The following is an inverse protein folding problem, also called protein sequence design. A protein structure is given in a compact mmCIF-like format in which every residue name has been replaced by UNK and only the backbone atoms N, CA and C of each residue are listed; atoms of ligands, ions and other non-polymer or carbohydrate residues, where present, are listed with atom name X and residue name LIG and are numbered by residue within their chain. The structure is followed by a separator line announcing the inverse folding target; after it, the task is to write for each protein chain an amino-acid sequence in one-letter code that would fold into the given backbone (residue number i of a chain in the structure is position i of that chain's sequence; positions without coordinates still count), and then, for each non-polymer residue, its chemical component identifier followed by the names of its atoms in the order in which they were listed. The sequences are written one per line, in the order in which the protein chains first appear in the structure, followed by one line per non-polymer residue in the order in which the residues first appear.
data_IF_852537572178
#
_entry.id   IF_852537572178
#
_cell.length_a   1.000
_cell.length_b   1.000
_cell.length_c   1.000
_cell.angle_alpha   90.00
_cell.angle_beta   90.00
_cell.angle_gamma   90.00
#
_symmetry.space_group_name_H-M   'P 1'
#
loop_
_entity.id
_entity.type
_entity.pdbx_description
1 polymer ?
#
# COMPACT_ATOMS: atom_id res chain seq x y z
N UNK A 1 -3.25 8.50 46.79
CA UNK A 1 -1.77 7.81 45.25
C UNK A 1 -2.37 8.16 44.11
N UNK A 2 -1.32 9.32 44.17
CA UNK A 2 -1.70 10.06 42.70
C UNK A 2 -1.75 9.05 40.96
N UNK A 3 -2.64 9.14 40.67
CA UNK A 3 -2.72 8.15 39.38
C UNK A 3 -1.40 8.68 38.28
N UNK A 4 -0.77 7.79 37.97
CA UNK A 4 0.35 8.60 36.83
C UNK A 4 -0.03 8.26 35.71
N UNK A 5 -0.26 9.19 34.53
CA UNK A 5 -0.87 8.72 33.60
C UNK A 5 -0.03 7.81 32.35
N UNK A 6 -0.07 6.93 32.57
CA UNK A 6 0.94 5.52 31.96
C UNK A 6 -0.05 5.49 30.71
N UNK A 7 0.74 5.51 29.43
CA UNK A 7 -0.19 4.95 28.65
C UNK A 7 0.80 3.27 28.45
N UNK A 8 0.11 2.58 27.76
CA UNK A 8 0.75 1.35 27.42
C UNK A 8 2.19 1.24 27.37
N UNK A 9 3.10 1.03 28.19
CA UNK A 9 4.60 1.32 28.04
C UNK A 9 4.55 -0.36 28.08
N UNK A 10 4.45 -1.37 27.05
CA UNK A 10 4.96 -2.81 27.07
C UNK A 10 6.43 -2.69 26.72
N UNK A 11 7.40 -3.28 27.64
CA UNK A 11 8.79 -3.72 26.78
C UNK A 11 8.76 -4.11 25.75
N UNK A 12 7.93 -5.19 25.25
CA UNK A 12 7.25 -5.40 23.92
C UNK A 12 7.68 -4.52 22.99
N UNK A 13 6.82 -3.18 23.19
CA UNK A 13 6.87 -2.22 22.46
C UNK A 13 7.98 -1.44 22.14
N UNK A 14 8.87 -1.08 22.95
CA UNK A 14 10.20 -0.59 23.24
C UNK A 14 11.23 -1.42 22.48
N UNK A 15 11.34 -2.64 22.54
CA UNK A 15 11.88 -3.46 21.96
C UNK A 15 12.21 -3.24 20.12
N UNK A 16 10.18 -3.10 19.53
CA UNK A 16 9.78 -3.06 18.13
C UNK A 16 10.43 -1.37 17.93
N UNK A 17 10.00 -0.64 18.89
CA UNK A 17 10.65 0.84 18.49
C UNK A 17 11.74 1.25 18.52
N UNK A 18 12.65 0.02 19.26
CA UNK A 18 13.96 0.56 18.77
C UNK A 18 14.67 0.00 17.56
N UNK A 19 14.27 -1.77 16.99
CA UNK A 19 14.67 -2.71 15.69
C UNK A 19 13.82 -1.12 14.55
N UNK A 20 13.02 -0.51 14.63
CA UNK A 20 12.58 0.26 13.84
C UNK A 20 13.57 1.32 13.98
N UNK A 21 14.45 2.15 14.68
CA UNK A 21 15.53 3.05 15.10
C UNK A 21 16.47 2.95 14.60
N UNK A 22 16.91 1.51 14.75
CA UNK A 22 17.87 0.89 14.14
C UNK A 22 17.88 0.70 12.41
N UNK A 23 17.35 0.96 12.12
CA UNK A 23 16.73 0.52 10.72
C UNK A 23 16.47 -1.10 10.43
N UNK A 24 16.22 -1.74 11.42
CA UNK A 24 15.74 -2.95 11.19
C UNK A 24 14.30 -3.56 11.28
N UNK A 25 13.68 -2.61 9.90
CA UNK A 25 12.54 -2.91 9.48
C UNK A 25 11.91 -4.18 9.41
N UNK A 26 12.51 -5.10 8.57
CA UNK A 26 11.92 -6.05 8.70
C UNK A 26 12.01 -7.33 9.35
N UNK A 27 13.15 -7.18 10.76
CA UNK A 27 12.62 -8.22 11.57
C UNK A 27 11.77 -7.31 13.08
N UNK A 28 11.57 -6.01 12.67
CA UNK A 28 10.55 -5.56 13.44
C UNK A 28 9.36 -5.90 12.62
N UNK A 29 8.73 -6.09 12.28
CA UNK A 29 7.42 -6.30 11.15
C UNK A 29 7.69 -8.15 11.32
N UNK A 30 8.33 -8.36 11.37
CA UNK A 30 8.38 -10.23 11.90
C UNK A 30 8.01 -10.47 13.30
N UNK A 31 8.38 -9.73 14.34
CA UNK A 31 8.04 -9.38 15.40
C UNK A 31 7.06 -9.01 15.70
N UNK A 32 6.57 -7.87 15.27
CA UNK A 32 5.33 -7.33 15.46
C UNK A 32 4.20 -8.51 15.16
N UNK A 33 4.38 -8.74 13.57
CA UNK A 33 3.20 -9.85 13.02
C UNK A 33 2.95 -10.94 14.01
N UNK A 34 4.60 -11.82 14.67
CA UNK A 34 4.48 -12.80 15.31
C UNK A 34 3.53 -12.60 16.79
N UNK A 35 3.95 -11.52 17.17
CA UNK A 35 2.95 -10.73 18.68
C UNK A 35 1.59 -10.72 17.86
N UNK A 36 0.98 -10.44 17.06
CA UNK A 36 -0.42 -10.06 16.69
C UNK A 36 -0.93 -11.30 16.60
N UNK A 37 -0.25 -11.94 15.92
CA UNK A 37 -0.76 -13.70 15.23
C UNK A 37 -0.90 -14.38 16.62
N UNK A 38 -0.77 -14.58 17.39
CA UNK A 38 -1.16 -14.80 18.95
C UNK A 38 -2.39 -14.90 19.59
N UNK A 39 -2.57 -13.28 19.34
CA UNK A 39 -4.24 -12.95 19.70
C UNK A 39 -3.74 -11.93 21.19
N UNK A 40 -2.78 -12.01 21.91
CA UNK A 40 -2.80 -11.61 22.93
C UNK A 40 -1.82 -10.61 23.16
N UNK A 41 -1.48 -9.72 22.06
CA UNK A 41 -0.82 -8.71 21.69
C UNK A 41 -1.30 -7.63 22.82
N UNK A 42 -0.35 -7.27 23.41
CA UNK A 42 -0.22 -5.79 24.41
C UNK A 42 -0.48 -4.61 23.69
N UNK A 43 -1.71 -4.27 24.54
CA UNK A 43 -1.82 -2.51 23.64
C UNK A 43 -1.12 -1.61 23.47
N UNK A 44 0.11 -1.29 23.45
CA UNK A 44 1.51 -0.69 22.86
C UNK A 44 1.74 -1.33 21.73
N UNK A 45 1.75 -2.78 21.57
CA UNK A 45 1.89 -3.91 20.82
C UNK A 45 1.19 -3.34 19.41
N UNK A 46 0.23 -3.79 20.05
CA UNK A 46 -1.39 -2.69 19.06
C UNK A 46 -1.58 -1.54 18.21
N UNK A 47 -0.76 -0.73 19.56
CA UNK A 47 -0.97 0.63 18.88
C UNK A 47 0.11 1.04 18.03
N UNK A 48 1.63 0.39 17.99
CA UNK A 48 2.38 0.55 17.44
C UNK A 48 2.17 -0.29 15.98
N UNK A 49 1.09 -1.39 15.82
CA UNK A 49 0.84 -1.94 14.93
C UNK A 49 -0.14 -0.81 13.89
N UNK A 50 -0.90 -0.56 14.94
CA UNK A 50 -2.07 0.64 14.52
C UNK A 50 -1.13 2.27 13.56
N UNK A 51 -0.53 2.32 14.31
CA UNK A 51 0.76 3.33 13.30
C UNK A 51 1.49 3.18 12.80
N UNK A 52 1.43 1.80 12.63
CA UNK A 52 2.26 1.56 11.19
C UNK A 52 1.56 0.86 9.79
N UNK A 53 0.25 0.54 10.62
CA UNK A 53 -1.10 0.25 9.25
C UNK A 53 -0.96 1.73 8.50
N UNK A 54 -1.21 2.67 9.47
CA UNK A 54 -1.74 4.23 8.83
C UNK A 54 -0.64 4.74 7.80
N UNK A 55 0.65 4.38 9.25
CA UNK A 55 1.71 4.62 8.05
C UNK A 55 2.41 4.04 6.90
N UNK A 56 1.45 2.80 6.95
CA UNK A 56 1.96 2.11 5.30
C UNK A 56 0.77 2.54 3.99
N UNK A 57 -0.01 3.76 4.82
CA UNK A 57 -1.32 4.34 3.96
C UNK A 57 -2.48 3.25 4.30
N UNK A 58 -2.43 2.54 5.18
CA UNK A 58 -3.86 1.61 5.27
C UNK A 58 -4.98 2.46 6.16
N UNK A 59 -5.85 2.84 5.22
CA UNK A 59 -6.99 3.70 5.93
C UNK A 59 -8.01 2.83 6.55
N UNK A 60 -8.43 3.27 7.66
CA UNK A 60 -9.78 2.36 7.88
C UNK A 60 -11.05 2.39 6.96
N UNK A 61 -11.14 1.30 6.75
CA UNK A 61 -11.95 0.93 5.07
C UNK A 61 -11.45 -0.31 4.43
N UNK A 62 -9.43 -0.04 4.29
CA UNK A 62 -8.92 -0.55 3.39
C UNK A 62 -9.09 -2.43 3.81
N UNK A 63 -9.83 -2.41 4.77
CA UNK A 63 -9.95 -4.16 5.38
C UNK A 63 -11.27 -4.20 4.53
N UNK A 64 -11.72 -3.61 3.96
CA UNK A 64 -12.77 -4.27 2.51
C UNK A 64 -12.38 -4.20 1.20
N UNK A 65 -10.96 -3.68 0.91
CA UNK A 65 -10.73 -3.97 -0.40
C UNK A 65 -9.48 -4.84 0.14
N UNK A 66 -9.23 -5.17 1.26
CA UNK A 66 -8.37 -6.41 1.23
C UNK A 66 -9.40 -7.89 1.28
N UNK A 67 -10.44 -7.74 1.82
CA UNK A 67 -11.52 -8.90 1.74
C UNK A 67 -12.07 -9.36 0.70
N UNK A 68 -11.98 -8.08 -0.66
CA UNK A 68 -12.71 -8.38 -1.82
C UNK A 68 -11.90 -7.57 -2.82
N UNK A 69 -11.13 -7.82 -3.20
CA UNK A 69 -9.81 -7.32 -3.79
C UNK A 69 -10.35 -6.09 -5.09
N UNK A 70 -10.92 -5.33 -4.93
CA UNK A 70 -10.78 -3.45 -5.70
C UNK A 70 -9.26 -3.14 -5.45
N UNK A 71 -8.68 -3.39 -6.92
CA UNK A 71 -7.02 -3.41 -6.84
C UNK A 71 -7.11 -1.15 -6.85
N UNK A 72 -6.88 -0.88 -5.74
CA UNK A 72 -6.00 0.29 -5.58
C UNK A 72 -4.84 0.27 -6.87
N UNK A 73 -5.39 0.58 -7.53
CA UNK A 73 -4.15 0.97 -8.80
C UNK A 73 -3.15 1.33 -8.42
N UNK A 74 -2.13 0.65 -8.34
CA UNK A 74 -0.80 1.23 -8.07
C UNK A 74 -0.12 2.68 -8.29
N UNK A 75 -0.31 2.97 -8.33
CA UNK A 75 0.63 4.28 -8.29
C UNK A 75 0.88 4.82 -10.50
N UNK A 76 2.09 3.36 -10.25
CA UNK A 76 2.66 3.28 -11.42
C UNK A 76 1.68 2.73 -12.85
N UNK A 77 0.27 2.31 -12.09
CA UNK A 77 -0.56 2.13 -12.91
C UNK A 77 -1.38 2.96 -13.69
N UNK A 78 -1.16 4.09 -12.39
CA UNK A 78 -2.06 5.36 -13.15
C UNK A 78 -1.30 6.25 -13.87
N UNK A 79 0.18 6.07 -13.94
CA UNK A 79 0.88 6.76 -14.39
C UNK A 79 1.12 5.97 -16.17
N UNK A 80 0.85 4.44 -16.00
CA UNK A 80 0.90 3.93 -17.23
C UNK A 80 -0.51 4.15 -18.18
N UNK A 81 -1.59 4.60 -18.00
CA UNK A 81 -2.89 4.40 -18.03
C UNK A 81 -2.76 6.52 -18.58
N UNK A 82 -2.29 6.62 -18.14
CA UNK A 82 -2.22 8.33 -17.90
C UNK A 82 -1.58 8.50 -19.50
N UNK A 83 -0.39 7.96 -19.36
CA UNK A 83 0.56 8.38 -20.55
C UNK A 83 -0.33 7.42 -21.93
N UNK A 84 -1.03 6.49 -21.40
CA UNK A 84 -1.30 5.93 -22.95
C UNK A 84 -2.30 6.74 -24.05
N UNK A 85 -2.90 7.78 -22.75
CA UNK A 85 -4.10 8.54 -22.86
C UNK A 85 -3.65 9.59 -23.43
N UNK A 86 -2.50 10.31 -22.91
CA UNK A 86 -1.63 11.24 -23.42
C UNK A 86 -1.43 11.37 -24.64
N UNK A 87 -0.82 10.08 -25.10
CA UNK A 87 -0.50 9.48 -26.32
C UNK A 87 -1.38 9.72 -27.57
N UNK A 88 -2.79 9.61 -26.92
CA UNK A 88 -4.13 9.53 -27.96
C UNK A 88 -3.92 10.55 -28.06
N UNK A 89 -4.36 11.25 -27.12
CA UNK A 89 -4.73 12.97 -27.04
C UNK A 89 -3.14 13.75 -28.11
N UNK A 90 -2.30 13.14 -28.21
CA UNK A 90 -0.80 13.96 -28.93
C UNK A 90 -1.00 12.75 -30.53
N UNK A 91 -2.84 12.55 -30.85
CA UNK A 91 -2.92 11.99 -32.04
C UNK A 91 -2.35 10.62 -32.50
N UNK A 92 -1.54 9.62 -31.39
CA UNK A 92 -1.62 8.27 -31.70
C UNK A 92 -2.55 7.29 -31.52
N UNK A 93 -2.79 6.21 -32.51
CA UNK A 93 -3.39 5.36 -32.54
C UNK A 93 -3.32 4.67 -31.30
N UNK A 94 -4.44 4.01 -30.62
CA UNK A 94 -4.76 2.78 -29.45
C UNK A 94 -3.68 2.32 -29.34
N UNK A 95 -3.07 1.45 -30.59
CA UNK A 95 -2.33 0.46 -30.71
C UNK A 95 -0.60 0.84 -30.48
N UNK A 96 -0.86 2.12 -31.48
CA UNK A 96 0.73 2.74 -31.19
C UNK A 96 1.03 3.52 -29.24
N UNK A 97 -0.07 3.85 -29.42
CA UNK A 97 -0.02 4.47 -27.60
C UNK A 97 0.88 3.51 -26.52
N UNK A 98 0.10 2.29 -26.90
CA UNK A 98 0.26 1.30 -25.89
C UNK A 98 1.51 0.68 -26.19
N UNK A 99 1.93 0.51 -27.35
CA UNK A 99 3.33 0.27 -27.94
C UNK A 99 4.50 1.00 -27.33
N UNK A 100 4.10 2.27 -27.66
CA UNK A 100 5.36 3.37 -27.05
C UNK A 100 5.44 3.14 -25.69
N UNK A 101 3.77 3.13 -25.14
CA UNK A 101 4.06 3.06 -23.59
C UNK A 101 4.98 1.69 -22.70
N UNK A 102 4.52 0.88 -23.68
CA UNK A 102 5.10 -0.37 -23.02
C UNK A 102 6.80 -0.17 -23.14
N UNK A 103 7.43 0.23 -24.36
CA UNK A 103 8.73 0.61 -24.93
C UNK A 103 9.14 1.92 -23.35
N UNK A 104 8.69 2.84 -23.11
CA UNK A 104 8.49 3.55 -22.41
C UNK A 104 9.01 3.01 -20.21
N UNK A 105 8.15 2.04 -20.37
CA UNK A 105 8.17 1.63 -18.93
C UNK A 105 8.45 -0.06 -19.05
N UNK A 106 9.18 -0.54 -20.12
CA UNK A 106 9.91 -2.19 -19.97
C UNK A 106 8.91 -2.86 -19.87
N UNK A 107 8.18 -2.88 -19.99
CA UNK A 107 6.46 -4.06 -19.77
C UNK A 107 5.78 -4.68 -21.25
N UNK A 108 5.13 -5.35 -21.21
CA UNK A 108 4.34 -6.16 -22.09
C UNK A 108 3.33 -5.45 -22.51
N UNK A 109 2.90 -5.27 -23.83
CA UNK A 109 2.03 -4.41 -23.98
C UNK A 109 0.76 -4.83 -23.84
N UNK A 110 0.27 -6.01 -23.23
CA UNK A 110 -0.58 -6.92 -22.53
C UNK A 110 -1.02 -6.33 -21.18
N UNK A 111 0.41 -6.09 -20.18
CA UNK A 111 0.42 -5.71 -18.82
C UNK A 111 0.17 -3.89 -19.26
N UNK A 112 0.28 -3.03 -19.57
CA UNK A 112 -0.63 -1.80 -20.40
C UNK A 112 -1.58 -1.89 -20.83
N UNK A 113 -2.19 -2.53 -21.36
CA UNK A 113 -3.53 -2.99 -21.47
C UNK A 113 -4.51 -3.45 -20.40
N UNK A 114 -3.99 -3.94 -19.69
CA UNK A 114 -4.20 -3.83 -18.00
C UNK A 114 -4.68 -3.20 -17.57
N UNK A 115 -3.82 -2.33 -16.98
CA UNK A 115 -3.93 -1.02 -16.70
C UNK A 115 -4.85 0.45 -17.12
N UNK A 116 -4.69 -0.16 -18.44
CA UNK A 116 -6.03 1.58 -19.24
C UNK A 116 -7.17 0.73 -18.81
N UNK A 117 -7.62 -0.74 -18.75
CA UNK A 117 -9.16 -1.50 -18.71
C UNK A 117 -9.30 -1.28 -17.28
N UNK A 118 -8.52 -1.22 -16.33
CA UNK A 118 -8.49 -1.13 -14.75
C UNK A 118 -8.55 0.36 -14.52
N UNK A 119 -7.87 0.98 -14.94
CA UNK A 119 -8.16 2.87 -15.18
C UNK A 119 -9.61 3.42 -15.38
N UNK A 120 -9.92 2.65 -16.97
CA UNK A 120 -11.17 3.32 -17.23
C UNK A 120 -12.05 2.44 -16.38
N UNK A 121 -12.31 1.29 -15.69
CA UNK A 121 -12.93 0.72 -14.95
C UNK A 121 -13.30 1.57 -13.74
N UNK A 122 -12.23 2.08 -13.37
CA UNK A 122 -12.25 2.80 -11.71
C UNK A 122 -12.81 4.42 -12.41
N UNK A 123 -13.02 5.02 -13.11
CA UNK A 123 -13.51 5.86 -13.80
C UNK A 123 -14.65 5.97 -13.90
N UNK A 124 -15.48 4.85 -14.53
CA UNK A 124 -16.54 4.64 -14.70
C UNK A 124 -17.80 4.26 -13.31
N UNK A 125 -16.69 3.99 -12.52
CA UNK A 125 -17.40 3.64 -10.85
C UNK A 125 -17.88 5.06 -10.35
N UNK A 126 -17.67 5.99 -10.19
CA UNK A 126 -17.66 7.60 -9.92
C UNK A 126 -18.92 7.62 -10.62
#
# INVERSE_FOLDING_TARGET
MAEIPGGPHSWQRSQIESMIAEGRVEEAMQKLTALLETGDADRGVQAVAARWILALGLRPGDAKALRSGGAKLRDEWMEIAEMVRQRQEDGATYANAVRLTAEHFSYSERHVQSCVADYNAARTAE
#
